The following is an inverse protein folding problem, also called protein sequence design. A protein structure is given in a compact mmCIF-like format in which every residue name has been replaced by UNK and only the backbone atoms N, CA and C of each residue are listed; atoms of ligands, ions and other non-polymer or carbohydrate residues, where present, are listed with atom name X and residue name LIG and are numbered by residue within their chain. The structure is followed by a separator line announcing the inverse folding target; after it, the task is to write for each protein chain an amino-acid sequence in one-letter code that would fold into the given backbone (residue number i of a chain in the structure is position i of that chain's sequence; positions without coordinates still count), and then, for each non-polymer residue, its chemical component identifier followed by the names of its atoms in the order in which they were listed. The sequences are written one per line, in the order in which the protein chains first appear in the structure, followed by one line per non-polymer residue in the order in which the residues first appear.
data_IF_913249531193
#
_entry.id   IF_913249531193
#
_cell.length_a   1.000
_cell.length_b   1.000
_cell.length_c   1.000
_cell.angle_alpha   90.00
_cell.angle_beta   90.00
_cell.angle_gamma   90.00
#
_symmetry.space_group_name_H-M   'P 1'
#
loop_
_entity.id
_entity.type
_entity.pdbx_description
1 polymer ?
#
# COMPACT_ATOMS: atom_id res chain seq x y z
N UNK A 1 -4.63 -21.10 27.58
CA UNK A 1 -4.73 -21.49 26.78
C UNK A 1 -4.76 -20.74 24.84
N UNK A 2 -4.60 -19.82 25.37
CA UNK A 2 -4.35 -18.61 24.31
C UNK A 2 -2.75 -18.21 24.43
N UNK A 3 -2.19 -18.05 24.96
CA UNK A 3 -0.54 -17.87 25.77
C UNK A 3 0.05 -19.06 24.50
N UNK A 4 -0.37 -19.84 24.79
CA UNK A 4 0.34 -21.30 24.07
C UNK A 4 0.37 -21.33 22.57
N UNK A 5 -1.04 -20.53 22.06
CA UNK A 5 -1.33 -20.12 20.26
C UNK A 5 -0.02 -19.11 19.64
N UNK A 6 -0.51 -18.13 20.70
CA UNK A 6 0.92 -16.88 19.95
C UNK A 6 2.44 -17.47 19.89
N UNK A 7 2.88 -17.95 21.20
CA UNK A 7 4.02 -18.66 21.36
C UNK A 7 4.33 -19.92 20.00
N UNK A 8 3.55 -20.33 19.80
CA UNK A 8 3.75 -21.36 18.17
C UNK A 8 3.64 -20.56 17.59
N UNK A 9 2.87 -19.10 17.56
CA UNK A 9 2.31 -18.58 16.11
C UNK A 9 4.10 -17.89 15.67
N UNK A 10 4.71 -17.47 17.19
CA UNK A 10 5.92 -16.79 17.35
C UNK A 10 7.01 -16.96 16.89
N UNK A 11 6.83 -18.79 16.79
CA UNK A 11 7.84 -19.40 16.98
C UNK A 11 8.02 -20.17 15.67
N UNK A 12 7.20 -20.37 14.68
CA UNK A 12 6.57 -20.30 13.76
C UNK A 12 7.38 -19.13 12.78
N UNK A 13 6.96 -18.16 12.81
CA UNK A 13 7.53 -16.89 12.37
C UNK A 13 8.42 -16.43 12.68
N UNK A 14 9.20 -17.03 13.31
CA UNK A 14 10.51 -16.63 13.64
C UNK A 14 11.83 -17.75 12.82
N UNK A 15 11.06 -18.91 12.68
CA UNK A 15 11.48 -20.16 11.70
C UNK A 15 10.96 -20.14 10.72
N UNK A 16 10.21 -19.02 10.06
CA UNK A 16 10.30 -18.38 8.86
C UNK A 16 10.88 -17.45 8.38
N UNK A 17 11.04 -16.85 9.10
CA UNK A 17 12.45 -15.56 9.27
C UNK A 17 13.56 -15.98 9.25
N UNK A 18 13.93 -17.23 9.47
CA UNK A 18 15.36 -17.76 10.25
C UNK A 18 15.99 -19.09 9.06
N UNK A 19 14.51 -19.47 8.73
CA UNK A 19 15.04 -20.41 7.46
C UNK A 19 15.11 -19.79 6.37
N UNK A 20 15.87 -20.74 5.73
CA UNK A 20 16.53 -20.27 4.21
C UNK A 20 15.31 -20.76 3.39
N UNK A 21 14.82 -20.01 3.21
CA UNK A 21 13.82 -19.93 1.62
C UNK A 21 14.56 -20.35 0.26
N UNK A 22 15.28 -21.22 -0.03
CA UNK A 22 16.10 -21.87 -0.76
C UNK A 22 17.77 -21.45 -0.84
N UNK A 23 18.07 -21.61 0.24
CA UNK A 23 19.31 -21.22 0.58
C UNK A 23 20.48 -19.76 0.30
N UNK A 24 19.09 -18.87 0.47
CA UNK A 24 19.34 -17.46 0.31
C UNK A 24 19.26 -17.01 1.70
N UNK A 25 19.81 -16.23 2.00
CA UNK A 25 19.81 -15.59 3.34
C UNK A 25 18.43 -14.77 3.47
N UNK A 26 17.77 -15.36 4.66
CA UNK A 26 16.39 -14.16 4.31
C UNK A 26 16.51 -12.64 4.64
N UNK A 27 17.53 -12.00 5.18
CA UNK A 27 17.62 -10.53 4.45
C UNK A 27 17.39 -10.16 3.06
N UNK A 28 18.19 -11.07 2.29
CA UNK A 28 17.67 -10.48 0.79
C UNK A 28 16.79 -10.51 0.38
N UNK A 29 15.91 -11.86 0.91
CA UNK A 29 15.01 -12.08 0.45
C UNK A 29 13.71 -11.00 0.89
N UNK A 30 13.61 -10.13 2.29
CA UNK A 30 13.46 -8.59 2.59
C UNK A 30 13.94 -7.82 1.73
N UNK A 31 14.92 -7.60 1.39
CA UNK A 31 15.36 -6.50 0.85
C UNK A 31 14.90 -6.05 -0.51
N UNK A 32 14.47 -7.04 -0.78
CA UNK A 32 13.71 -6.51 -2.59
C UNK A 32 12.38 -6.16 -2.05
N UNK A 33 11.42 -6.85 -1.37
CA UNK A 33 10.14 -5.64 -1.00
C UNK A 33 10.49 -4.80 -0.38
N UNK A 34 11.15 -4.50 0.38
CA UNK A 34 11.26 -3.40 1.10
C UNK A 34 12.10 -2.33 -0.17
N UNK A 35 12.87 -2.59 -1.25
CA UNK A 35 12.84 -1.57 -2.14
C UNK A 35 12.52 -1.01 -2.82
N UNK A 36 11.02 -1.96 -3.50
CA UNK A 36 9.86 -2.13 -3.84
C UNK A 36 9.26 -1.15 -3.36
N UNK A 37 8.80 -1.47 -2.09
CA UNK A 37 7.92 -0.26 -1.57
C UNK A 37 8.45 1.28 -1.09
N UNK A 38 10.04 1.14 -1.05
CA UNK A 38 10.61 2.19 -1.37
C UNK A 38 10.54 3.57 -2.46
N UNK A 39 10.18 2.73 -3.76
CA UNK A 39 9.87 3.32 -5.08
C UNK A 39 8.86 3.54 -5.03
N UNK A 40 7.80 2.55 -4.35
CA UNK A 40 6.46 3.06 -4.94
C UNK A 40 6.00 4.10 -3.95
N UNK A 41 6.29 4.24 -2.62
CA UNK A 41 6.07 5.13 -1.39
C UNK A 41 6.53 6.73 -2.66
N UNK A 42 8.15 6.26 -2.94
CA UNK A 42 8.25 7.83 -3.18
C UNK A 42 7.05 8.40 -4.72
N UNK A 43 6.98 7.16 -5.50
CA UNK A 43 5.98 7.77 -6.78
C UNK A 43 4.74 7.78 -6.22
N UNK A 44 3.73 7.70 -5.27
CA UNK A 44 2.43 7.63 -4.50
C UNK A 44 2.65 8.98 -3.92
N UNK A 45 3.58 9.76 -3.11
CA UNK A 45 3.94 10.91 -3.07
C UNK A 45 3.99 11.92 -3.83
N UNK A 46 4.48 11.75 -4.57
CA UNK A 46 4.34 12.28 -6.42
C UNK A 46 3.28 12.79 -6.89
N UNK A 47 2.63 11.27 -7.22
CA UNK A 47 1.27 11.42 -7.32
C UNK A 47 -0.12 11.99 -6.54
N UNK A 48 0.44 12.11 -4.97
CA UNK A 48 -0.78 13.04 -4.67
C UNK A 48 -0.39 14.26 -4.42
N UNK A 49 0.67 14.88 -4.78
CA UNK A 49 1.03 16.72 -4.68
C UNK A 49 0.51 17.07 -6.00
N UNK A 50 0.53 16.17 -6.62
CA UNK A 50 0.08 16.75 -8.72
C UNK A 50 -1.23 16.75 -8.28
N UNK A 51 -1.93 15.43 -7.87
CA UNK A 51 -3.67 15.31 -7.44
C UNK A 51 -4.17 15.98 -6.60
N UNK A 52 -3.17 16.75 -5.52
CA UNK A 52 -3.86 17.81 -4.72
C UNK A 52 -4.05 19.23 -5.61
N UNK A 53 -2.93 18.95 -6.29
CA UNK A 53 -3.26 20.60 -7.21
C UNK A 53 -4.22 20.74 -8.16
N UNK A 54 -4.61 19.38 -9.09
CA UNK A 54 -5.45 19.24 -9.57
C UNK A 54 -6.64 19.37 -8.98
N UNK A 55 -6.90 18.90 -7.81
CA UNK A 55 -8.54 19.02 -6.87
C UNK A 55 -8.16 20.14 -6.68
N UNK A 56 -7.36 21.51 -6.53
CA UNK A 56 -7.76 22.81 -5.82
C UNK A 56 -7.55 23.54 -7.11
N UNK A 57 -7.59 23.12 -8.49
CA UNK A 57 -8.16 24.03 -9.39
C UNK A 57 -9.26 24.01 -10.04
N UNK A 58 -9.64 22.04 -10.13
CA UNK A 58 -10.75 21.90 -9.44
C UNK A 58 -11.83 22.66 -9.64
N UNK A 59 -11.93 22.88 -8.12
CA UNK A 59 -12.59 23.58 -7.00
C UNK A 59 -12.63 25.11 -7.50
N UNK A 60 -11.39 25.25 -7.98
CA UNK A 60 -11.72 27.13 -8.35
C UNK A 60 -12.67 27.16 -9.91
N UNK A 61 -12.24 26.36 -10.83
CA UNK A 61 -12.92 26.25 -11.75
C UNK A 61 -14.97 25.64 -11.71
N UNK A 62 -14.86 24.70 -10.62
CA UNK A 62 -16.12 24.68 -10.08
C UNK A 62 -17.02 25.77 -9.29
N UNK A 63 -16.13 26.45 -8.57
CA UNK A 63 -16.71 27.90 -8.39
C UNK A 63 -16.81 29.33 -9.44
N UNK A 64 -16.29 28.99 -10.20
CA UNK A 64 -16.78 29.87 -11.26
C UNK A 64 -17.68 29.29 -12.62
N UNK A 65 -18.29 28.15 -12.21
CA UNK A 65 -19.33 27.53 -13.25
C UNK A 65 -19.00 26.89 -14.22
N UNK A 66 -17.37 26.55 -14.62
CA UNK A 66 -16.88 25.98 -15.38
C UNK A 66 -17.09 24.14 -15.13
N UNK A 67 -17.23 24.08 -14.20
CA UNK A 67 -17.23 22.49 -13.99
C UNK A 67 -18.14 22.35 -12.86
N UNK A 68 -19.43 21.59 -13.39
CA UNK A 68 -20.10 20.78 -12.51
C UNK A 68 -20.00 19.63 -11.66
N UNK A 69 -19.19 19.93 -10.48
CA UNK A 69 -19.22 18.85 -9.56
C UNK A 69 -19.88 17.76 -9.21
N UNK A 70 -21.11 17.85 -9.39
CA UNK A 70 -22.84 16.27 -9.38
C UNK A 70 -21.61 15.11 -10.55
N UNK A 71 -21.23 15.91 -11.64
CA UNK A 71 -21.18 15.15 -12.29
C UNK A 71 -19.59 14.34 -12.23
N UNK A 72 -18.46 14.98 -11.14
CA UNK A 72 -17.30 14.44 -11.27
C UNK A 72 -17.65 13.40 -10.07
N UNK A 73 -18.61 13.96 -9.17
CA UNK A 73 -18.80 13.00 -7.73
C UNK A 73 -19.11 11.55 -8.36
N UNK A 74 -20.48 11.54 -9.46
CA UNK A 74 -21.08 10.74 -10.09
C UNK A 74 -19.61 9.51 -11.22
N UNK A 75 -19.07 10.22 -11.43
CA UNK A 75 -17.78 9.41 -12.02
C UNK A 75 -16.83 8.42 -10.88
N UNK A 76 -16.68 9.26 -10.40
CA UNK A 76 -15.73 9.22 -9.16
C UNK A 76 -16.58 7.95 -8.10
N UNK A 77 -17.70 8.25 -8.08
CA UNK A 77 -18.60 6.99 -7.42
C UNK A 77 -18.37 5.91 -8.31
N UNK A 78 -18.57 5.92 -9.08
CA UNK A 78 -18.47 4.47 -10.15
C UNK A 78 -17.42 3.88 -10.46
N UNK A 79 -16.09 4.64 -10.79
CA UNK A 79 -14.87 4.01 -9.96
C UNK A 79 -14.66 3.20 -9.32
N UNK A 80 -15.06 4.24 -8.21
CA UNK A 80 -14.87 3.52 -6.59
C UNK A 80 -15.58 2.06 -6.94
N UNK A 81 -16.97 2.19 -7.11
CA UNK A 81 -17.55 0.99 -6.96
C UNK A 81 -17.38 -0.15 -7.83
N UNK A 82 -16.66 0.11 -9.22
CA UNK A 82 -15.92 -0.79 -10.16
C UNK A 82 -14.06 -1.35 -9.79
N UNK A 83 -13.70 -0.21 -9.03
CA UNK A 83 -12.32 -0.60 -8.60
C UNK A 83 -12.34 -0.72 -7.02
N UNK A 84 -13.06 0.13 -6.13
CA UNK A 84 -12.89 -0.64 -4.87
C UNK A 84 -13.08 -2.03 -4.46
N UNK A 85 -13.89 -2.72 -4.37
CA UNK A 85 -13.81 -4.21 -4.42
C UNK A 85 -12.50 -4.73 -4.78
N UNK A 86 -12.08 -4.69 -6.01
CA UNK A 86 -10.59 -5.11 -6.48
C UNK A 86 -9.58 -4.80 -5.82
N UNK A 87 -9.27 -3.42 -5.72
CA UNK A 87 -8.67 -3.30 -4.71
C UNK A 87 -8.33 -3.75 -3.14
N UNK A 88 -9.41 -3.94 -2.54
CA UNK A 88 -9.65 -4.63 -1.38
C UNK A 88 -9.21 -6.17 -1.43
N UNK A 89 -9.82 -6.60 -2.67
CA UNK A 89 -9.27 -8.09 -3.17
C UNK A 89 -7.99 -8.61 -3.10
N UNK A 90 -6.85 -7.20 -3.64
CA UNK A 90 -5.54 -7.19 -3.92
C UNK A 90 -4.98 -7.14 -2.33
N UNK A 91 -5.19 -6.24 -1.33
CA UNK A 91 -5.48 -6.38 -0.26
C UNK A 91 -5.11 -6.99 0.74
N UNK A 92 -6.53 -8.16 0.78
CA UNK A 92 -6.45 -9.22 1.68
C UNK A 92 -5.23 -10.01 1.47
N UNK A 93 -4.86 -10.27 -0.07
CA UNK A 93 -4.17 -11.17 -0.63
C UNK A 93 -2.54 -10.94 0.02
N UNK A 94 -2.36 -9.40 0.13
CA UNK A 94 -1.51 -8.93 0.27
C UNK A 94 -1.11 -9.11 2.00
N UNK A 95 -2.11 -9.03 2.33
CA UNK A 95 -1.82 -8.88 4.13
C UNK A 95 -1.47 -10.34 4.41
N UNK A 96 -1.87 -11.48 3.70
CA UNK A 96 -1.42 -12.30 3.94
C UNK A 96 -0.08 -13.40 3.28
N UNK A 97 0.54 -12.41 3.12
CA UNK A 97 1.87 -12.85 2.97
C UNK A 97 2.43 -11.78 4.16
N UNK A 98 2.38 -12.17 5.11
CA UNK A 98 3.32 -11.33 6.35
C UNK A 98 4.70 -10.86 6.10
N UNK A 99 5.62 -12.13 5.68
CA UNK A 99 7.09 -11.79 5.52
C UNK A 99 7.67 -10.65 4.92
N UNK A 100 6.69 -10.84 3.40
CA UNK A 100 7.09 -10.30 2.23
C UNK A 100 6.50 -8.59 2.37
N UNK A 101 4.94 -8.94 2.92
CA UNK A 101 4.01 -7.09 3.23
C UNK A 101 4.85 -6.52 4.19
N UNK A 102 5.70 -7.06 5.15
CA UNK A 102 6.15 -6.09 6.30
C UNK A 102 7.53 -5.23 5.78
N UNK A 103 8.13 -6.06 4.28
CA UNK A 103 9.57 -4.97 4.29
C UNK A 103 8.77 -4.34 3.39
N UNK A 104 7.91 -4.52 2.47
CA UNK A 104 7.10 -3.84 1.97
C UNK A 104 6.61 -2.32 2.51
N UNK A 105 5.70 -2.74 3.55
CA UNK A 105 5.05 -1.65 4.22
C UNK A 105 6.20 -0.89 4.67
N UNK A 106 7.07 -1.09 5.58
CA UNK A 106 8.04 -0.24 6.04
C UNK A 106 8.98 0.05 5.01
N UNK A 107 9.13 -0.43 3.81
CA UNK A 107 10.05 0.48 2.93
C UNK A 107 8.81 1.43 2.34
N UNK A 108 7.80 1.15 1.91
CA UNK A 108 6.46 2.13 1.20
C UNK A 108 6.61 3.20 2.70
N UNK A 109 6.47 3.43 3.53
CA UNK A 109 6.10 4.23 4.69
C UNK A 109 7.40 5.24 4.58
N UNK A 110 8.38 4.76 5.26
CA UNK A 110 9.65 5.33 4.62
C UNK A 110 9.98 6.18 3.67
N UNK A 111 9.68 5.27 1.92
CA UNK A 111 9.76 6.23 0.72
C UNK A 111 8.70 6.99 0.80
N UNK A 112 7.56 7.18 1.06
CA UNK A 112 6.69 8.34 1.12
C UNK A 112 6.70 9.11 2.11
N UNK A 113 6.92 8.84 3.33
CA UNK A 113 7.56 9.63 4.43
C UNK A 113 8.92 10.87 4.15
N UNK A 114 9.70 10.15 3.71
CA UNK A 114 10.96 10.67 3.86
C UNK A 114 11.72 10.86 2.47
N UNK A 115 10.76 11.19 0.99
CA UNK A 115 10.84 11.24 -0.15
C UNK A 115 10.30 12.73 -0.71
#
# INVERSE_FOLDING_TARGET
MPEAIALAIMDDLFKMMSGSMGNLPSLVVMAVPFVVGLVLGYVVKRILKVGLILVAIALVAAYFGFVNLGNITAEAQDMVKTYGPVAMSYLSIFFGIVPLSAGLVIGFLIGFVFS
#
